data_IF_351977644511
#
_entry.id   IF_351977644511
#
_cell.length_a   1.000
_cell.length_b   1.000
_cell.length_c   1.000
_cell.angle_alpha   90.00
_cell.angle_beta   90.00
_cell.angle_gamma   90.00
#
_symmetry.space_group_name_H-M   'P 1'
#
loop_
_entity.id
_entity.type
_entity.pdbx_description
1 polymer ?
#
# COMPACT_ATOMS: atom_id res chain seq x y z
N UNK A 1 7.02 29.43 -64.17
CA UNK A 1 7.85 30.82 -63.70
C UNK A 1 6.73 31.65 -63.10
N UNK A 2 7.57 31.84 -61.58
CA UNK A 2 6.86 32.58 -60.38
C UNK A 2 5.76 32.54 -60.03
N UNK A 3 5.79 32.35 -58.59
CA UNK A 3 6.48 32.72 -57.61
C UNK A 3 5.56 34.11 -56.59
N UNK A 4 4.91 34.25 -55.81
CA UNK A 4 4.92 35.11 -54.99
C UNK A 4 4.79 34.83 -53.58
N UNK A 5 5.46 34.97 -52.77
CA UNK A 5 5.52 35.21 -51.19
C UNK A 5 4.83 35.99 -51.10
N UNK A 6 3.88 36.74 -49.54
CA UNK A 6 3.62 37.37 -48.93
C UNK A 6 3.43 36.68 -47.80
N UNK A 7 4.19 37.51 -46.53
CA UNK A 7 4.06 37.42 -45.37
C UNK A 7 3.11 38.13 -44.66
N UNK A 8 2.35 37.74 -44.22
CA UNK A 8 1.51 38.54 -42.68
C UNK A 8 1.71 37.90 -41.66
N UNK A 9 2.65 38.69 -40.82
CA UNK A 9 2.33 38.74 -39.18
C UNK A 9 1.36 38.43 -38.72
N UNK A 10 0.42 37.54 -37.91
CA UNK A 10 -0.30 37.18 -37.30
C UNK A 10 -0.16 36.88 -36.11
N UNK A 11 1.10 37.30 -35.30
CA UNK A 11 0.54 37.15 -33.80
C UNK A 11 -0.56 37.18 -32.91
N UNK A 12 -1.68 35.41 -32.84
CA UNK A 12 -2.49 35.24 -32.06
C UNK A 12 -2.18 35.41 -30.46
N UNK A 13 -2.02 36.24 -29.66
CA UNK A 13 -2.17 36.07 -28.33
C UNK A 13 -3.32 35.62 -27.68
N UNK A 14 -2.86 34.17 -28.20
CA UNK A 14 -4.16 33.69 -26.91
C UNK A 14 -4.16 33.67 -25.37
N UNK A 15 -5.23 34.88 -25.22
CA UNK A 15 -5.26 35.16 -23.53
C UNK A 15 -6.47 33.41 -22.90
N UNK A 16 -5.46 32.50 -22.58
CA UNK A 16 -6.42 31.76 -21.67
C UNK A 16 -6.14 32.22 -20.16
N UNK A 17 -7.50 32.71 -20.13
CA UNK A 17 -8.21 32.60 -19.20
C UNK A 17 -8.48 32.04 -18.04
N UNK A 18 -7.36 31.47 -17.28
CA UNK A 18 -7.72 30.38 -16.18
C UNK A 18 -8.55 30.65 -15.14
N UNK A 19 -9.71 29.58 -15.47
CA UNK A 19 -11.10 30.14 -14.35
C UNK A 19 -10.73 29.05 -13.62
N UNK A 20 -9.91 29.68 -12.44
CA UNK A 20 -9.76 28.50 -11.34
C UNK A 20 -10.87 28.12 -10.62
N UNK A 21 -12.04 27.31 -10.77
CA UNK A 21 -12.94 26.12 -10.37
C UNK A 21 -12.31 25.95 -8.66
N UNK A 22 -12.59 26.36 -7.57
CA UNK A 22 -12.65 26.22 -6.37
C UNK A 22 -13.20 24.73 -6.55
N UNK A 23 -12.56 23.82 -6.44
CA UNK A 23 -13.03 22.11 -6.00
C UNK A 23 -13.78 22.18 -4.22
N UNK A 24 -14.55 22.36 -3.76
CA UNK A 24 -15.47 22.48 -2.77
C UNK A 24 -15.83 21.15 -2.55
N UNK A 25 -14.35 20.17 -1.91
CA UNK A 25 -14.81 19.04 -1.86
C UNK A 25 -14.72 18.69 -0.65
N UNK A 26 -16.17 18.14 0.16
CA UNK A 26 -16.53 18.33 1.45
C UNK A 26 -15.44 17.32 2.21
N UNK A 27 -14.53 17.87 3.08
CA UNK A 27 -13.55 17.17 3.72
C UNK A 27 -14.61 16.15 5.15
N UNK A 28 -14.62 14.55 4.31
CA UNK A 28 -15.02 13.80 5.06
C UNK A 28 -14.09 13.78 6.44
N UNK A 29 -14.21 13.20 7.97
CA UNK A 29 -13.67 13.24 8.75
C UNK A 29 -13.43 11.79 8.26
N UNK A 30 -11.78 11.85 7.63
CA UNK A 30 -11.10 10.23 7.52
C UNK A 30 -10.76 9.38 8.98
N UNK A 31 -11.54 8.11 9.52
CA UNK A 31 -11.09 7.51 10.45
C UNK A 31 -9.47 7.72 10.80
N UNK A 32 -9.22 8.46 11.93
CA UNK A 32 -7.71 8.42 12.09
C UNK A 32 -6.95 7.04 12.25
N UNK A 33 -8.19 6.02 12.78
CA UNK A 33 -7.33 4.47 13.04
C UNK A 33 -7.98 3.45 11.87
N UNK A 34 -8.32 4.15 10.72
CA UNK A 34 -8.40 3.21 9.68
C UNK A 34 -6.48 3.01 8.96
N UNK A 35 -6.00 2.53 9.36
CA UNK A 35 -4.89 2.23 8.66
C UNK A 35 -5.07 1.34 7.65
N UNK A 36 -4.85 1.32 6.16
CA UNK A 36 -5.18 0.28 5.65
C UNK A 36 -4.46 -1.10 6.23
N UNK A 37 -5.70 -1.83 6.48
CA UNK A 37 -4.55 -3.31 7.01
C UNK A 37 -4.08 -4.42 5.50
N UNK A 38 -2.70 -4.42 5.66
CA UNK A 38 -1.43 -4.89 4.57
C UNK A 38 -1.72 -5.96 4.69
N UNK A 39 -2.34 -6.95 4.25
CA UNK A 39 -2.28 -8.38 4.10
C UNK A 39 -0.84 -8.82 3.52
N UNK A 40 -0.31 -9.59 4.23
CA UNK A 40 0.77 -10.34 3.50
C UNK A 40 0.19 -11.35 2.32
N UNK A 41 -0.09 -11.07 0.98
CA UNK A 41 -0.22 -11.71 0.03
C UNK A 41 1.40 -12.13 -0.42
N UNK A 42 0.98 -12.87 -0.97
CA UNK A 42 2.83 -13.81 -1.22
C UNK A 42 2.45 -13.17 -2.94
N UNK A 43 3.85 -12.04 -2.69
CA UNK A 43 3.87 -11.52 -3.99
C UNK A 43 4.23 -12.33 -5.01
N UNK A 44 4.04 -12.95 -6.03
CA UNK A 44 4.27 -13.45 -7.27
C UNK A 44 5.25 -12.08 -8.21
N UNK A 45 6.14 -11.62 -8.18
CA UNK A 45 6.67 -10.95 -9.08
C UNK A 45 6.70 -11.09 -10.64
N UNK A 46 6.59 -10.17 -11.43
CA UNK A 46 6.29 -10.38 -12.78
C UNK A 46 6.78 -10.97 -13.90
N UNK A 47 8.70 -11.20 -13.25
CA UNK A 47 9.60 -12.00 -14.07
C UNK A 47 9.82 -13.28 -13.96
N UNK A 48 9.47 -13.68 -12.53
CA UNK A 48 8.47 -15.21 -12.18
C UNK A 48 7.54 -15.55 -12.95
N UNK A 49 6.49 -15.10 -12.95
CA UNK A 49 5.38 -15.12 -13.15
C UNK A 49 5.69 -15.06 -14.99
N UNK A 50 6.41 -14.69 -15.76
CA UNK A 50 6.23 -14.38 -17.05
C UNK A 50 7.26 -15.72 -17.69
N UNK A 51 8.44 -15.90 -16.41
CA UNK A 51 9.03 -17.14 -17.43
C UNK A 51 8.20 -18.46 -16.60
N UNK A 52 7.99 -18.58 -15.52
CA UNK A 52 7.34 -19.50 -14.76
C UNK A 52 6.01 -19.85 -15.24
N UNK A 53 5.02 -19.24 -14.95
CA UNK A 53 3.28 -19.10 -15.71
C UNK A 53 3.01 -19.08 -17.22
N UNK A 54 4.07 -17.97 -17.66
CA UNK A 54 3.33 -17.98 -19.18
C UNK A 54 4.66 -18.67 -19.98
N UNK A 55 5.89 -19.43 -19.33
CA UNK A 55 6.81 -19.78 -19.74
C UNK A 55 7.78 -19.31 -21.16
N UNK A 56 7.73 -18.00 -21.26
CA UNK A 56 8.74 -17.19 -21.85
C UNK A 56 9.91 -16.83 -21.60
N UNK A 57 10.44 -16.60 -22.70
CA UNK A 57 11.92 -16.44 -22.51
C UNK A 57 12.87 -15.11 -21.95
N UNK A 58 13.32 -15.15 -21.25
CA UNK A 58 13.84 -14.14 -19.97
C UNK A 58 13.72 -12.46 -20.84
N UNK A 59 14.69 -12.87 -22.09
CA UNK A 59 14.65 -11.41 -23.03
C UNK A 59 13.41 -10.70 -23.15
N UNK A 60 12.08 -12.17 -23.28
CA UNK A 60 11.05 -11.08 -23.92
C UNK A 60 10.25 -10.93 -22.49
N UNK A 61 10.60 -10.74 -21.08
CA UNK A 61 9.56 -11.03 -19.95
C UNK A 61 10.20 -9.66 -19.66
N UNK A 62 11.79 -9.17 -19.85
CA UNK A 62 12.58 -7.95 -19.36
C UNK A 62 11.87 -6.99 -20.44
N UNK A 63 11.51 -7.08 -21.81
CA UNK A 63 10.59 -6.07 -22.34
C UNK A 63 9.78 -5.35 -21.98
N UNK A 64 8.94 -5.89 -21.16
CA UNK A 64 7.51 -5.49 -19.78
C UNK A 64 6.73 -4.54 -20.85
N UNK A 65 5.97 -5.18 -22.22
CA UNK A 65 5.28 -4.70 -22.84
C UNK A 65 4.33 -4.80 -21.93
N UNK A 66 3.00 -3.32 -22.73
CA UNK A 66 2.12 -2.69 -21.86
C UNK A 66 0.49 -4.43 -21.62
N UNK A 67 1.01 -5.32 -22.49
CA UNK A 67 -0.17 -6.25 -22.73
C UNK A 67 0.17 -6.74 -21.71
N UNK A 68 1.55 -7.44 -21.11
CA UNK A 68 1.75 -8.22 -20.12
C UNK A 68 2.19 -7.83 -18.76
N UNK A 69 1.73 -6.35 -18.83
CA UNK A 69 1.65 -5.88 -17.26
C UNK A 69 -0.28 -5.51 -17.02
N UNK A 70 -0.65 -5.69 -17.89
CA UNK A 70 -2.22 -5.92 -18.41
C UNK A 70 -2.60 -7.32 -17.72
N UNK A 71 -1.81 -8.05 -18.43
CA UNK A 71 -2.03 -9.86 -18.02
C UNK A 71 -1.42 -10.11 -16.52
N UNK A 72 -0.26 -9.90 -16.04
CA UNK A 72 0.18 -9.82 -14.85
C UNK A 72 -0.69 -9.09 -13.96
N UNK A 73 -1.12 -8.01 -14.06
CA UNK A 73 -2.29 -7.56 -13.08
C UNK A 73 -3.59 -7.91 -12.91
N UNK A 74 -4.17 -8.46 -13.95
CA UNK A 74 -5.26 -9.90 -13.95
C UNK A 74 -4.89 -10.60 -13.09
N UNK A 75 -3.54 -11.54 -13.16
CA UNK A 75 -3.48 -12.95 -12.98
C UNK A 75 -2.98 -12.38 -11.02
N UNK A 76 -2.42 -11.53 -10.74
CA UNK A 76 -2.66 -10.72 -9.64
C UNK A 76 -4.13 -10.51 -8.86
N UNK A 77 -5.16 -9.73 -9.28
CA UNK A 77 -5.97 -9.60 -8.81
C UNK A 77 -7.09 -11.02 -8.77
N UNK A 78 -6.76 -11.95 -9.68
CA UNK A 78 -7.26 -13.20 -9.27
C UNK A 78 -6.87 -13.77 -8.25
N UNK A 79 -5.50 -13.69 -8.04
CA UNK A 79 -4.88 -15.17 -6.96
C UNK A 79 -5.53 -13.96 -5.56
N UNK A 80 -5.80 -12.40 -5.45
CA UNK A 80 -5.89 -12.09 -4.36
C UNK A 80 -7.13 -12.03 -3.63
N UNK A 81 -7.89 -12.12 -4.80
CA UNK A 81 -9.23 -12.79 -4.50
C UNK A 81 -9.44 -14.00 -3.38
N UNK A 82 -8.88 -14.56 -3.23
CA UNK A 82 -8.57 -16.06 -2.81
C UNK A 82 -7.46 -15.38 -1.24
N UNK A 83 -6.25 -15.27 -1.79
CA UNK A 83 -5.90 -14.81 -0.67
C UNK A 83 -6.07 -13.89 0.35
N UNK A 84 -6.96 -12.82 0.26
CA UNK A 84 -7.48 -11.64 1.16
C UNK A 84 -8.28 -12.21 2.34
N UNK A 85 -9.49 -13.04 1.95
CA UNK A 85 -10.22 -13.49 2.42
C UNK A 85 -9.70 -14.44 3.68
N UNK A 86 -9.08 -15.54 3.01
CA UNK A 86 -7.85 -16.17 4.33
C UNK A 86 -7.21 -15.63 5.34
N UNK A 87 -6.46 -14.32 4.66
CA UNK A 87 -5.37 -13.76 5.64
C UNK A 87 -6.29 -13.12 6.77
N UNK A 88 -7.67 -12.39 5.91
CA UNK A 88 -8.30 -11.48 7.15
C UNK A 88 -8.93 -12.28 7.95
N UNK A 89 -9.25 -13.30 8.10
CA UNK A 89 -9.77 -14.21 8.64
C UNK A 89 -8.44 -15.37 9.89
N UNK A 90 -7.16 -15.16 9.67
CA UNK A 90 -6.09 -15.51 10.22
C UNK A 90 -6.01 -14.77 11.04
N UNK A 91 -6.01 -13.17 10.62
CA UNK A 91 -5.74 -12.36 11.40
C UNK A 91 -6.96 -12.07 12.95
N UNK A 92 -8.02 -11.97 12.19
CA UNK A 92 -9.17 -11.99 13.30
C UNK A 92 -9.23 -13.64 14.11
N UNK A 93 -8.52 -14.15 13.93
CA UNK A 93 -7.96 -15.37 15.08
C UNK A 93 -6.95 -15.08 15.84
N UNK A 94 -6.08 -14.81 15.58
CA UNK A 94 -5.06 -14.16 16.21
C UNK A 94 -5.36 -12.73 17.45
N UNK A 95 -5.78 -11.88 16.63
CA UNK A 95 -6.93 -10.87 17.56
C UNK A 95 -7.72 -11.70 18.51
N UNK A 96 -8.20 -12.37 18.14
CA UNK A 96 -9.78 -12.84 19.61
C UNK A 96 -8.39 -13.81 20.30
N UNK A 97 -7.33 -14.83 20.23
CA UNK A 97 -6.63 -14.77 20.85
C UNK A 97 -5.59 -14.45 21.88
N UNK A 98 -5.35 -13.86 21.53
CA UNK A 98 -4.44 -12.01 22.08
C UNK A 98 -5.51 -11.55 23.14
N UNK A 99 -6.72 -11.51 22.23
CA UNK A 99 -7.53 -10.58 22.84
C UNK A 99 -8.31 -10.56 24.16
N UNK A 100 -8.69 -11.93 24.03
CA UNK A 100 -9.92 -12.31 24.69
C UNK A 100 -9.20 -13.79 25.45
N UNK A 101 -8.34 -14.69 25.31
CA UNK A 101 -7.99 -16.15 25.67
C UNK A 101 -6.93 -16.01 26.28
N UNK A 102 -6.02 -14.84 26.08
CA UNK A 102 -4.45 -14.27 27.38
C UNK A 102 -5.31 -12.83 27.95
N UNK A 103 -6.20 -12.07 28.22
CA UNK A 103 -6.66 -11.69 29.29
C UNK A 103 -8.00 -11.99 29.72
N UNK A 104 -7.72 -13.30 30.40
CA UNK A 104 -9.04 -13.71 31.46
C UNK A 104 -8.65 -12.87 32.04
N UNK A 105 -9.64 -12.67 33.04
CA UNK A 105 -9.71 -11.71 34.37
C UNK A 105 -9.58 -12.86 35.53
N UNK A 106 -9.53 -14.19 35.11
CA UNK A 106 -9.64 -15.24 35.72
C UNK A 106 -8.27 -15.74 35.62
N UNK A 107 -7.28 -15.53 35.03
CA UNK A 107 -5.68 -15.79 34.94
C UNK A 107 -4.75 -14.72 35.79
N UNK A 108 -5.53 -13.69 35.41
CA UNK A 108 -4.61 -12.58 36.12
C UNK A 108 -4.68 -12.75 37.95
N UNK A 109 -5.72 -13.29 38.25
CA UNK A 109 -6.33 -13.08 39.54
C UNK A 109 -5.33 -14.41 40.25
N UNK A 110 -4.64 -15.29 39.71
CA UNK A 110 -3.90 -16.13 40.18
C UNK A 110 -2.13 -15.82 39.53
N UNK A 111 -2.03 -14.62 39.10
CA UNK A 111 -0.49 -14.63 39.14
C UNK A 111 0.20 -13.66 40.74
N UNK A 112 0.37 -14.16 41.69
CA UNK A 112 0.71 -13.52 42.75
C UNK A 112 1.65 -12.26 42.60
N UNK A 113 1.73 -11.17 43.33
CA UNK A 113 2.45 -9.85 42.87
C UNK A 113 3.33 -10.49 42.93
N UNK A 114 4.43 -10.66 42.10
CA UNK A 114 5.69 -10.32 42.07
C UNK A 114 6.36 -9.02 41.95
N UNK A 115 6.75 -8.91 43.48
CA UNK A 115 7.45 -7.47 43.86
C UNK A 115 8.70 -7.63 42.88
N UNK A 116 8.33 -6.44 42.18
CA UNK A 116 9.89 -5.62 41.02
C UNK A 116 10.58 -5.09 42.39
N UNK A 117 11.41 -5.64 42.86
CA UNK A 117 12.57 -5.26 43.93
C UNK A 117 13.23 -4.63 42.93
N UNK A 118 13.18 -3.09 42.06
CA UNK A 118 13.73 -2.59 41.55
C UNK A 118 15.17 -2.08 41.50
N UNK A 119 16.41 -2.40 41.10
CA UNK A 119 17.59 -2.10 41.97
C UNK A 119 17.60 -0.55 41.70
N UNK A 120 17.88 0.22 42.52
CA UNK A 120 17.76 1.50 42.82
C UNK A 120 19.16 2.21 42.14
N UNK A 121 19.22 2.53 40.57
CA UNK A 121 20.87 3.07 40.69
C UNK A 121 20.61 3.83 40.56
N UNK A 122 20.94 4.57 41.86
CA UNK A 122 21.83 6.14 41.99
C UNK A 122 22.69 6.51 40.80
N UNK A 123 22.52 7.57 39.62
CA UNK A 123 23.34 8.65 39.45
C UNK A 123 23.86 9.30 40.16
N UNK A 124 25.18 9.18 41.13
CA UNK A 124 25.95 9.96 41.89
C UNK A 124 26.82 10.56 40.72
N UNK A 125 26.65 12.19 40.35
CA UNK A 125 27.86 13.27 39.63
C UNK A 125 29.31 13.10 40.61
N UNK A 126 30.32 13.13 40.07
CA UNK A 126 31.32 13.04 40.43
C UNK A 126 31.67 14.60 39.27
N UNK A 127 32.56 15.74 40.43
CA UNK A 127 33.05 16.86 39.81
C UNK A 127 34.26 17.31 38.78
#
# INVERSE_FOLDING_TARGET
>A
MSGMQFFLSGAAIVLFSAVATAQDNPIVPGDPQAQPTRYNVQNMNFDMWCQEQQHLPPERCDKRLPQDDAAFSAYRAKIERYELPYLQEQQRQQQLNTGILHNDPVDRSNQAPQSQTQPITDPTPPR
#
